data_IF_184531742396
#
_entry.id   IF_184531742396
#
_cell.length_a   1.000
_cell.length_b   1.000
_cell.length_c   1.000
_cell.angle_alpha   90.00
_cell.angle_beta   90.00
_cell.angle_gamma   90.00
#
_symmetry.space_group_name_H-M   'P 1'
#
loop_
_entity.id
_entity.type
_entity.pdbx_description
1 polymer ?
#
# COMPACT_ATOMS: atom_id res chain seq x y z
N UNK A 1 -2.69 -36.20 8.58
CA UNK A 1 -2.01 -34.46 9.21
C UNK A 1 -1.88 -33.81 7.90
N UNK A 2 -2.48 -32.72 7.92
CA UNK A 2 -2.31 -31.60 6.79
C UNK A 2 -0.86 -31.17 7.47
N UNK A 3 0.13 -30.78 6.44
CA UNK A 3 1.44 -29.98 7.21
C UNK A 3 1.42 -29.15 7.56
N UNK A 4 1.38 -28.69 8.81
CA UNK A 4 1.74 -27.71 9.53
C UNK A 4 2.82 -26.35 8.82
N UNK A 5 3.56 -26.73 8.25
CA UNK A 5 4.65 -25.83 8.22
C UNK A 5 4.46 -25.24 6.93
N UNK A 6 3.90 -23.91 6.75
CA UNK A 6 3.55 -23.33 5.45
C UNK A 6 4.81 -22.84 4.72
N UNK A 7 5.37 -23.39 3.59
CA UNK A 7 6.72 -22.88 3.01
C UNK A 7 5.98 -21.01 2.56
N UNK A 8 4.82 -21.45 1.66
CA UNK A 8 4.42 -20.09 1.03
C UNK A 8 3.15 -18.93 1.84
N UNK A 9 3.29 -18.20 2.03
CA UNK A 9 2.55 -17.29 2.53
C UNK A 9 1.64 -17.44 3.86
N UNK A 10 1.73 -15.63 4.27
CA UNK A 10 0.55 -15.99 5.46
C UNK A 10 -0.37 -16.87 5.12
N UNK A 11 -1.04 -17.71 6.16
CA UNK A 11 -2.55 -18.31 6.17
C UNK A 11 -2.93 -18.04 6.72
N UNK A 12 -2.62 -17.73 8.35
CA UNK A 12 -3.55 -17.42 9.57
C UNK A 12 -2.74 -17.18 10.91
N UNK A 13 -3.47 -16.64 12.14
CA UNK A 13 -3.07 -16.19 12.87
C UNK A 13 -2.30 -17.38 13.45
N UNK A 14 -3.43 -18.70 14.01
CA UNK A 14 -2.91 -19.78 14.55
C UNK A 14 -1.88 -20.51 13.38
N UNK A 15 -1.00 -20.29 12.18
CA UNK A 15 0.24 -20.13 11.82
C UNK A 15 1.14 -19.66 11.82
N UNK A 16 0.93 -18.53 12.23
CA UNK A 16 1.52 -17.19 11.86
C UNK A 16 2.72 -17.27 14.03
N UNK A 17 3.84 -17.53 13.91
CA UNK A 17 4.93 -17.89 15.04
C UNK A 17 5.52 -16.43 15.82
N UNK A 18 5.51 -15.81 16.79
CA UNK A 18 6.17 -15.27 17.62
C UNK A 18 5.66 -13.50 16.88
N UNK A 19 6.35 -12.74 16.29
CA UNK A 19 5.92 -10.82 16.59
C UNK A 19 5.01 -10.43 17.27
N UNK A 20 4.41 -11.01 17.87
CA UNK A 20 3.04 -10.38 18.90
C UNK A 20 3.71 -9.00 19.79
N UNK A 21 5.04 -8.59 19.79
CA UNK A 21 5.28 -6.92 19.95
C UNK A 21 5.36 -6.05 18.99
N UNK A 22 5.92 -6.51 17.66
CA UNK A 22 5.74 -6.04 16.64
C UNK A 22 4.43 -5.52 16.12
N UNK A 23 3.38 -7.07 16.09
CA UNK A 23 2.25 -6.26 16.10
C UNK A 23 1.26 -5.63 16.31
N UNK A 24 1.67 -5.35 18.02
CA UNK A 24 1.10 -4.46 19.36
C UNK A 24 1.56 -3.20 18.92
N UNK A 25 3.02 -3.06 18.62
CA UNK A 25 3.54 -1.53 17.82
C UNK A 25 3.18 -1.16 16.73
N UNK A 26 2.43 -1.86 15.96
CA UNK A 26 2.35 -1.81 15.10
C UNK A 26 0.58 -1.05 15.44
N UNK A 27 -0.09 -1.84 15.54
CA UNK A 27 -1.24 -0.56 16.19
C UNK A 27 -1.39 0.27 16.76
N UNK A 28 -0.78 0.16 17.73
CA UNK A 28 0.05 1.09 18.71
C UNK A 28 0.07 2.65 17.81
N UNK A 29 1.32 2.49 17.06
CA UNK A 29 1.73 3.37 16.03
C UNK A 29 0.33 4.08 15.29
N UNK A 30 -0.45 2.87 14.49
CA UNK A 30 -1.95 3.42 14.10
C UNK A 30 -2.64 4.23 14.71
N UNK A 31 -2.56 3.75 15.96
CA UNK A 31 -4.05 4.35 16.56
C UNK A 31 -3.00 5.99 17.69
N UNK A 32 -1.91 6.01 17.04
CA UNK A 32 -1.48 7.49 17.65
C UNK A 32 -1.26 7.93 16.30
N UNK A 33 -2.02 7.52 15.32
CA UNK A 33 -1.60 8.77 13.71
C UNK A 33 -0.18 8.56 13.30
N UNK A 34 0.73 7.24 13.70
CA UNK A 34 2.05 7.92 12.99
C UNK A 34 2.19 6.65 12.37
N UNK A 35 3.10 7.16 10.99
CA UNK A 35 3.39 6.44 10.11
C UNK A 35 4.83 5.48 10.33
N UNK A 36 4.80 4.02 9.66
CA UNK A 36 5.90 3.23 10.10
C UNK A 36 6.78 2.65 9.38
N UNK A 37 7.87 2.79 10.18
CA UNK A 37 9.03 1.60 8.87
C UNK A 37 9.11 0.70 9.38
N UNK A 38 9.18 -0.62 8.67
CA UNK A 38 9.40 -2.05 8.76
C UNK A 38 10.94 -1.88 8.48
N UNK A 39 12.03 -2.09 8.92
CA UNK A 39 13.31 -2.58 7.90
C UNK A 39 13.55 -4.30 8.49
N UNK A 40 13.61 -5.24 7.89
CA UNK A 40 14.36 -6.35 7.85
C UNK A 40 14.61 -7.05 7.09
N UNK A 41 15.49 -8.06 6.77
CA UNK A 41 15.99 -8.90 5.78
C UNK A 41 15.01 -9.90 5.33
N UNK A 42 15.54 -10.15 3.57
CA UNK A 42 14.37 -11.00 3.28
C UNK A 42 14.00 -12.60 3.46
N UNK A 43 12.74 -12.70 3.36
CA UNK A 43 12.45 -14.03 4.30
C UNK A 43 12.37 -13.87 5.91
N UNK A 44 12.55 -12.52 6.15
CA UNK A 44 12.09 -12.57 7.75
C UNK A 44 10.66 -12.18 8.32
N UNK A 45 9.44 -12.59 7.25
CA UNK A 45 8.25 -12.55 7.67
C UNK A 45 7.77 -11.13 7.82
N UNK A 46 8.19 -10.57 6.98
CA UNK A 46 7.52 -8.89 6.64
C UNK A 46 6.26 -8.84 6.67
N UNK A 47 5.92 -9.88 4.89
CA UNK A 47 4.79 -9.41 4.62
C UNK A 47 3.92 -10.37 4.93
N UNK A 48 4.30 -11.33 5.76
CA UNK A 48 3.36 -12.37 7.02
C UNK A 48 3.03 -11.34 8.06
N UNK A 49 3.72 -10.34 8.78
CA UNK A 49 3.39 -9.86 9.80
C UNK A 49 2.42 -8.43 9.35
N UNK A 50 2.21 -8.10 8.47
CA UNK A 50 1.75 -7.25 7.68
C UNK A 50 -0.33 -7.63 7.39
N UNK A 51 0.01 -9.26 6.58
CA UNK A 51 -1.09 -10.02 7.05
C UNK A 51 -2.06 -10.43 8.03
N UNK A 52 -1.02 -10.76 9.08
CA UNK A 52 -1.96 -10.66 10.40
C UNK A 52 -1.72 -9.81 11.00
N UNK A 53 -1.78 -8.60 10.78
CA UNK A 53 -2.04 -7.26 11.20
C UNK A 53 -3.84 -6.77 9.95
N UNK A 54 -3.88 -7.03 9.13
CA UNK A 54 -4.74 -7.05 8.64
C UNK A 54 -6.03 -8.02 9.02
N UNK A 55 -5.72 -9.43 9.37
CA UNK A 55 -6.32 -10.04 10.01
C UNK A 55 -6.78 -9.93 11.43
N UNK A 56 -5.96 -9.15 12.33
CA UNK A 56 -6.23 -8.61 13.64
C UNK A 56 -7.49 -7.19 13.81
N UNK A 57 -6.66 -6.30 12.29
CA UNK A 57 -7.07 -5.36 12.31
C UNK A 57 -9.61 -5.71 12.29
N UNK A 58 -9.32 -6.50 11.46
CA UNK A 58 -10.69 -7.54 10.84
C UNK A 58 -11.27 -8.25 12.15
N UNK A 59 -10.42 -8.81 12.66
CA UNK A 59 -10.52 -9.81 14.01
C UNK A 59 -11.61 -8.60 15.15
N UNK A 60 -10.93 -7.76 15.07
CA UNK A 60 -11.13 -6.50 16.06
C UNK A 60 -11.87 -5.69 15.85
N UNK A 61 -12.51 -5.72 14.61
CA UNK A 61 -13.57 -4.94 13.84
C UNK A 61 -13.26 -3.44 14.19
N UNK A 62 -12.01 -3.06 13.72
CA UNK A 62 -11.53 -1.82 13.95
C UNK A 62 -12.06 -1.45 12.21
N UNK A 63 -12.08 0.49 12.53
CA UNK A 63 -12.74 0.67 11.58
C UNK A 63 -11.36 1.56 10.78
N UNK A 64 -11.16 0.52 10.00
CA UNK A 64 -9.29 0.78 9.36
C UNK A 64 -9.47 -0.03 7.82
N UNK A 65 -9.36 0.55 6.71
CA UNK A 65 -9.07 0.30 5.67
C UNK A 65 -7.45 -0.27 5.11
N UNK A 66 -7.45 -1.76 5.81
CA UNK A 66 -5.82 -1.36 5.11
C UNK A 66 -5.73 -2.37 3.43
N UNK A 67 -4.65 -1.63 2.73
CA UNK A 67 -4.57 -1.58 1.34
C UNK A 67 -2.87 -2.27 1.26
N UNK A 68 -2.65 -3.47 0.62
CA UNK A 68 -1.51 -3.91 0.47
C UNK A 68 -0.95 -3.63 -1.10
N UNK A 69 -0.07 -2.49 -1.14
CA UNK A 69 0.44 -2.70 -2.15
C UNK A 69 2.29 -2.85 -2.38
N UNK A 70 2.30 -4.23 -3.09
CA UNK A 70 3.82 -4.25 -3.61
C UNK A 70 4.51 -4.01 -4.92
N UNK A 71 5.19 -2.79 -4.20
CA UNK A 71 6.06 -2.01 -5.74
C UNK A 71 7.44 -2.71 -6.04
N UNK A 72 7.47 -3.55 -5.70
CA UNK A 72 8.85 -4.09 -6.35
C UNK A 72 9.60 -4.49 -7.66
N UNK A 73 8.12 -4.79 -8.73
CA UNK A 73 8.14 -4.68 -10.29
C UNK A 73 7.85 -3.29 -10.69
N UNK A 74 7.69 -2.14 -9.99
CA UNK A 74 7.25 -0.69 -10.63
C UNK A 74 9.12 -0.40 -11.36
N UNK A 75 8.69 0.15 -12.05
CA UNK A 75 10.20 1.14 -12.39
C UNK A 75 9.59 2.40 -12.71
N UNK A 76 8.81 3.38 -12.71
CA UNK A 76 8.21 4.74 -12.51
C UNK A 76 7.54 4.94 -11.58
N UNK A 77 6.78 6.55 -11.67
CA UNK A 77 6.10 6.87 -10.80
C UNK A 77 4.50 6.48 -11.37
N UNK A 78 4.82 6.04 -12.93
CA UNK A 78 3.35 5.78 -13.26
C UNK A 78 3.24 4.32 -12.86
N UNK A 79 4.17 3.70 -12.88
CA UNK A 79 3.90 2.29 -12.10
C UNK A 79 3.27 2.70 -10.32
N UNK A 80 3.98 3.25 -10.17
CA UNK A 80 3.66 3.48 -8.73
C UNK A 80 2.24 3.69 -8.45
N UNK A 81 1.84 4.81 -8.95
CA UNK A 81 0.46 5.15 -9.55
C UNK A 81 -0.68 4.04 -9.92
N UNK A 82 -0.17 3.42 -10.92
CA UNK A 82 -0.84 2.11 -11.33
C UNK A 82 -1.14 1.36 -10.40
N UNK A 83 -0.36 0.99 -9.63
CA UNK A 83 -0.42 -0.21 -8.91
C UNK A 83 -0.81 0.07 -7.22
N UNK A 84 -0.53 1.22 -7.02
CA UNK A 84 -1.83 1.66 -5.58
C UNK A 84 -2.65 2.20 -6.06
N UNK A 85 -3.30 2.63 -7.29
CA UNK A 85 -4.97 2.87 -7.98
C UNK A 85 -5.16 1.64 -8.03
N UNK A 86 -4.79 0.21 -7.98
CA UNK A 86 -5.46 -1.27 -8.53
C UNK A 86 -5.60 -1.70 -7.49
N UNK A 87 -4.79 -1.63 -6.11
CA UNK A 87 -4.83 -1.89 -4.86
C UNK A 87 -5.84 -1.36 -4.21
N UNK A 88 -6.21 0.11 -4.38
CA UNK A 88 -7.06 0.70 -3.35
C UNK A 88 -8.58 0.07 -4.41
N UNK A 89 -8.66 0.11 -5.59
CA UNK A 89 -9.89 -0.26 -6.51
C UNK A 89 -10.20 -1.67 -6.02
N UNK A 90 -9.07 -3.00 -5.62
CA UNK A 90 -9.54 -4.06 -4.78
C UNK A 90 -10.19 -4.35 -3.40
N UNK A 91 -9.48 -3.13 -2.73
CA UNK A 91 -9.97 -2.63 -1.50
C UNK A 91 -10.92 -2.22 -0.98
N UNK A 92 -11.60 -1.66 -2.18
CA UNK A 92 -12.61 -0.73 -1.98
C UNK A 92 -14.10 -1.27 -2.07
N UNK A 93 -15.01 -1.64 -1.61
CA UNK A 93 -16.03 -3.10 -1.63
C UNK A 93 -16.53 -2.15 -2.95
N UNK A 94 -17.12 -3.10 -4.08
CA UNK A 94 -17.46 -2.34 -5.38
C UNK A 94 -18.68 -1.13 -5.43
N UNK A 95 -19.73 -2.27 -4.36
CA UNK A 95 -21.09 -1.78 -4.14
C UNK A 95 -21.35 -0.08 -3.35
N UNK A 96 -20.32 -0.38 -2.21
CA UNK A 96 -20.08 0.89 -1.68
C UNK A 96 -20.04 2.01 -1.81
N UNK A 97 -20.84 3.13 -1.89
CA UNK A 97 -20.46 4.68 -1.93
C UNK A 97 -19.00 5.21 -2.14
N UNK A 98 -18.36 4.52 -1.45
CA UNK A 98 -16.64 4.78 -1.90
C UNK A 98 -15.93 4.25 -2.92
N UNK A 99 -16.67 3.13 -3.30
CA UNK A 99 -16.35 2.22 -4.58
C UNK A 99 -16.46 3.26 -5.24
N UNK A 100 -18.22 3.72 -5.48
CA UNK A 100 -18.42 4.16 -6.17
C UNK A 100 -17.70 5.39 -7.04
N UNK A 101 -17.28 6.16 -5.89
CA UNK A 101 -16.97 7.32 -6.04
C UNK A 101 -15.31 6.87 -6.25
N UNK A 102 -14.69 6.12 -5.84
CA UNK A 102 -13.29 5.81 -6.52
C UNK A 102 -13.38 5.60 -7.90
N UNK A 103 -14.24 4.62 -8.45
CA UNK A 103 -14.25 4.06 -9.69
C UNK A 103 -14.68 5.30 -10.80
N UNK A 104 -15.39 6.24 -10.06
CA UNK A 104 -15.48 7.87 -11.02
C UNK A 104 -14.30 8.34 -10.95
N UNK A 105 -13.47 8.53 -9.95
CA UNK A 105 -12.02 9.22 -9.98
C UNK A 105 -10.95 8.47 -10.89
N UNK A 106 -10.90 6.90 -11.12
CA UNK A 106 -10.26 6.48 -11.72
C UNK A 106 -10.90 6.41 -13.43
N UNK A 107 -11.86 6.70 -13.38
CA UNK A 107 -12.84 6.61 -15.08
C UNK A 107 -12.28 8.04 -15.46
N UNK A 108 -12.19 9.41 -14.56
CA UNK A 108 -11.78 10.46 -14.96
C UNK A 108 -10.61 10.80 -15.77
N UNK A 109 -9.50 9.83 -14.79
CA UNK A 109 -7.89 9.57 -15.74
C UNK A 109 -8.03 9.02 -16.49
N UNK A 110 -9.19 8.89 -17.45
CA UNK A 110 -9.16 8.04 -18.75
C UNK A 110 -8.61 6.93 -19.07
N UNK A 111 -8.29 5.40 -18.31
CA UNK A 111 -7.56 4.63 -18.04
C UNK A 111 -8.26 4.02 -19.62
N UNK A 112 -7.46 2.86 -19.67
CA UNK A 112 -7.34 1.48 -20.44
C UNK A 112 -7.23 0.60 -19.30
N UNK A 113 -8.77 0.08 -19.35
CA UNK A 113 -8.65 -1.48 -18.35
C UNK A 113 -8.40 -2.87 -19.21
N UNK A 114 -7.98 -3.34 -18.56
CA UNK A 114 -7.48 -4.83 -19.16
C UNK A 114 -8.30 -6.05 -17.73
N UNK A 115 -7.79 -6.73 -18.11
CA UNK A 115 -8.29 -8.00 -17.16
C UNK A 115 -7.10 -8.95 -17.22
N UNK A 116 -6.80 -9.59 -16.14
CA UNK A 116 -5.52 -10.72 -16.33
C UNK A 116 -6.70 -11.94 -16.27
N UNK A 117 -6.19 -12.45 -17.42
CA UNK A 117 -7.25 -13.88 -17.86
C UNK A 117 -6.95 -15.25 -17.13
N UNK A 118 -5.64 -15.28 -15.90
CA UNK A 118 -5.44 -15.67 -15.57
C UNK A 118 -5.63 -15.82 -13.36
N UNK A 119 -5.34 -14.28 -13.32
CA UNK A 119 -6.12 -13.93 -11.83
C UNK A 119 -7.37 -13.58 -11.77
N UNK A 120 -8.04 -12.53 -13.11
CA UNK A 120 -9.25 -12.24 -13.25
C UNK A 120 -9.26 -11.51 -12.31
N UNK A 121 -7.83 -10.08 -12.02
CA UNK A 121 -7.47 -9.01 -11.53
C UNK A 121 -7.68 -7.79 -12.80
N UNK A 122 -8.33 -6.85 -12.30
CA UNK A 122 -8.30 -5.69 -12.95
C UNK A 122 -7.12 -4.89 -13.04
N UNK A 123 -6.38 -4.66 -14.35
CA UNK A 123 -5.57 -4.18 -14.48
C UNK A 123 -5.66 -2.74 -15.16
N UNK A 124 -5.19 -1.26 -14.65
CA UNK A 124 -4.94 0.17 -15.26
C UNK A 124 -3.73 0.22 -16.05
N UNK A 125 -4.27 0.85 -17.08
CA UNK A 125 -2.65 1.79 -17.78
C UNK A 125 -3.40 3.29 -18.26
N UNK A 126 -2.99 4.16 -17.45
CA UNK A 126 -3.26 5.88 -17.19
C UNK A 126 -2.41 6.16 -18.36
N UNK A 127 -2.23 6.82 -19.83
CA UNK A 127 -1.91 7.63 -20.25
C UNK A 127 -1.82 8.91 -20.04
N UNK A 128 -0.22 9.39 -19.50
CA UNK A 128 0.18 10.51 -19.16
C UNK A 128 0.86 11.20 -20.34
N UNK A 129 0.65 12.34 -20.35
CA UNK A 129 1.83 13.60 -21.45
C UNK A 129 3.08 14.17 -20.80
N UNK A 130 3.44 13.99 -19.71
CA UNK A 130 4.53 14.81 -19.07
C UNK A 130 4.65 14.14 -17.74
N UNK A 131 5.89 14.59 -17.39
CA UNK A 131 6.31 14.27 -15.30
C UNK A 131 4.71 15.34 -14.56
N UNK A 132 4.80 16.40 -15.07
CA UNK A 132 3.42 16.96 -14.45
C UNK A 132 2.57 16.49 -14.38
N UNK A 133 1.76 15.78 -15.03
CA UNK A 133 0.72 15.21 -15.15
C UNK A 133 0.62 13.97 -14.15
N UNK A 134 1.71 12.77 -13.80
CA UNK A 134 1.92 12.00 -13.19
C UNK A 134 1.45 12.45 -11.66
N UNK A 135 2.54 13.24 -11.40
CA UNK A 135 2.66 14.29 -9.65
C UNK A 135 1.61 14.83 -9.61
N UNK A 136 0.75 15.42 -10.74
CA UNK A 136 -0.26 16.09 -10.30
C UNK A 136 -1.63 14.83 -9.97
N UNK A 137 -1.42 13.27 -10.68
CA UNK A 137 -2.48 12.62 -10.63
C UNK A 137 -2.50 11.53 -9.34
N UNK A 138 -1.05 11.31 -8.96
CA UNK A 138 -0.22 11.11 -7.50
C UNK A 138 -0.80 11.80 -6.19
N UNK A 139 -0.99 13.10 -6.61
CA UNK A 139 -1.60 14.33 -5.30
C UNK A 139 -2.86 13.62 -5.62
N UNK A 140 -3.40 13.99 -6.46
CA UNK A 140 -5.21 13.84 -6.52
C UNK A 140 -5.92 12.16 -6.06
N UNK A 141 -4.77 11.34 -6.38
CA UNK A 141 -5.03 10.27 -5.80
C UNK A 141 -4.88 9.92 -4.12
N UNK A 142 -3.58 10.50 -3.69
CA UNK A 142 -3.77 10.62 -2.36
C UNK A 142 -4.76 11.84 -1.50
N UNK A 143 -5.15 13.26 -2.16
CA UNK A 143 -6.30 13.47 -1.68
C UNK A 143 -7.17 12.86 -1.52
N UNK A 144 -8.00 12.13 -2.62
CA UNK A 144 -9.47 11.58 -2.55
C UNK A 144 -8.77 10.36 -1.69
N UNK A 145 -7.98 9.95 -1.08
CA UNK A 145 -7.96 8.80 -0.42
C UNK A 145 -8.48 9.54 0.80
N UNK A 146 -7.63 10.32 1.18
CA UNK A 146 -7.72 11.43 2.41
C UNK A 146 -9.21 11.80 2.44
N UNK A 147 -9.94 12.55 1.66
CA UNK A 147 -11.77 13.08 1.62
C UNK A 147 -12.41 11.99 1.90
N UNK A 148 -12.14 10.30 2.01
CA UNK A 148 -13.19 9.58 2.26
C UNK A 148 -14.45 9.76 4.09
N UNK A 149 -13.70 9.82 4.78
CA UNK A 149 -13.88 10.02 6.09
C UNK A 149 -13.76 9.03 6.17
N UNK A 150 -12.97 7.60 6.28
CA UNK A 150 -12.46 6.58 6.72
C UNK A 150 -11.25 6.49 7.03
N UNK A 151 -10.82 5.72 8.05
CA UNK A 151 -9.31 5.48 8.01
C UNK A 151 -8.52 4.49 7.19
N UNK A 152 -7.58 5.01 6.34
CA UNK A 152 -7.07 3.89 5.32
C UNK A 152 -5.43 3.90 6.06
N UNK A 153 -5.00 2.21 5.92
CA UNK A 153 -3.84 2.01 6.08
C UNK A 153 -3.22 1.67 4.75
N UNK A 154 -2.17 2.18 4.56
CA UNK A 154 -1.45 2.15 3.02
C UNK A 154 -0.32 1.62 3.11
N UNK A 155 -0.15 0.25 2.81
CA UNK A 155 1.28 -0.52 3.29
C UNK A 155 1.86 -0.78 1.87
N UNK A 156 3.37 -0.53 1.31
CA UNK A 156 4.10 -0.35 0.66
C UNK A 156 5.11 -1.01 0.76
N UNK A 157 4.98 -2.37 0.48
CA UNK A 157 6.32 -3.33 0.73
C UNK A 157 7.25 -3.33 -0.48
N UNK A 158 8.63 -3.63 -0.32
CA UNK A 158 9.63 -3.48 -0.87
C UNK A 158 9.59 -1.60 -1.58
N UNK A 159 10.01 -0.64 -0.50
CA UNK A 159 9.49 0.70 -0.59
C UNK A 159 10.62 1.37 -0.81
N UNK A 160 12.02 0.66 -1.06
CA UNK A 160 13.45 1.36 -1.23
C UNK A 160 13.13 1.03 -3.19
N UNK A 161 12.20 0.46 -3.85
CA UNK A 161 12.36 0.58 -4.79
C UNK A 161 11.95 2.13 -5.72
N UNK A 162 11.62 2.86 -4.67
CA UNK A 162 11.40 4.50 -5.29
C UNK A 162 12.49 4.85 -5.98
N UNK A 163 13.54 4.57 -5.28
CA UNK A 163 14.82 4.96 -5.70
C UNK A 163 15.29 4.34 -7.17
N UNK A 164 15.09 3.41 -7.74
CA UNK A 164 15.68 2.72 -8.70
C UNK A 164 14.75 3.45 -10.00
N UNK A 165 13.85 4.66 -9.49
CA UNK A 165 12.73 5.11 -10.49
C UNK A 165 13.76 6.51 -11.27
N UNK A 166 13.44 6.53 -12.57
CA UNK A 166 14.67 7.80 -13.59
C UNK A 166 13.85 8.73 -13.08
N UNK A 167 12.81 9.16 -12.60
CA UNK A 167 12.03 10.47 -11.88
C UNK A 167 12.97 10.75 -11.08
N UNK A 168 13.46 12.28 -10.78
CA UNK A 168 14.00 13.18 -10.14
C UNK A 168 12.98 13.24 -8.58
N UNK A 169 14.01 13.31 -7.29
CA UNK A 169 13.26 13.75 -5.82
C UNK A 169 11.55 13.22 -5.87
N UNK A 170 11.34 11.96 -6.35
CA UNK A 170 10.17 10.88 -5.58
C UNK A 170 9.93 11.01 -4.05
N UNK A 171 11.24 10.74 -3.35
CA UNK A 171 11.32 10.76 -2.46
C UNK A 171 10.77 12.49 -1.56
N UNK A 172 11.22 13.34 -2.11
CA UNK A 172 10.51 14.17 -1.67
C UNK A 172 9.11 15.21 -1.53
N UNK A 173 8.99 14.05 -3.15
CA UNK A 173 7.30 14.14 -3.45
C UNK A 173 6.43 13.41 -2.83
N UNK A 174 6.60 12.53 -2.67
CA UNK A 174 6.80 11.56 -2.08
C UNK A 174 5.54 12.13 -0.39
N UNK A 175 6.81 12.31 0.09
CA UNK A 175 6.79 12.81 1.96
C UNK A 175 6.07 14.13 1.69
N UNK A 176 6.24 14.74 0.64
CA UNK A 176 4.89 16.41 0.80
C UNK A 176 4.27 16.07 0.40
N UNK A 177 3.38 15.22 -0.08
CA UNK A 177 1.51 14.52 -0.38
C UNK A 177 1.90 13.81 0.96
N UNK A 178 2.11 12.84 1.16
CA UNK A 178 1.75 11.77 2.30
C UNK A 178 1.83 12.40 3.71
N UNK A 179 2.82 13.71 4.01
CA UNK A 179 2.67 13.80 5.51
C UNK A 179 1.47 15.09 5.96
N UNK A 180 0.54 15.48 4.67
CA UNK A 180 -0.64 16.18 5.03
C UNK A 180 -2.03 15.25 5.11
N UNK A 181 -1.92 14.41 4.78
CA UNK A 181 -2.83 13.44 4.65
C UNK A 181 -3.69 13.18 6.02
N UNK A 182 -4.85 13.28 6.99
CA UNK A 182 -5.20 12.95 8.24
C UNK A 182 -5.66 11.47 8.09
N UNK A 183 -6.54 10.86 7.09
CA UNK A 183 -7.12 9.89 7.24
C UNK A 183 -6.18 8.88 6.73
N UNK A 184 -4.98 8.66 6.25
CA UNK A 184 -4.76 7.96 5.56
C UNK A 184 -2.65 7.55 5.87
N UNK A 185 -2.87 6.89 6.83
CA UNK A 185 -1.68 6.33 7.37
C UNK A 185 -0.47 5.20 6.32
N UNK A 186 0.54 5.39 6.59
CA UNK A 186 1.48 4.22 6.21
C UNK A 186 1.91 3.66 6.52
N UNK A 187 2.51 2.12 6.08
CA UNK A 187 3.61 1.77 6.56
C UNK A 187 4.39 1.32 5.54
N UNK A 188 6.32 1.38 5.53
CA UNK A 188 6.79 1.26 4.66
C UNK A 188 7.41 0.29 4.68
N UNK A 189 7.42 -0.82 4.30
CA UNK A 189 8.09 -1.87 4.24
C UNK A 189 9.44 -2.27 3.42
N UNK A 190 10.98 -2.93 4.22
CA UNK A 190 12.17 -2.61 3.08
C UNK A 190 13.18 -3.53 3.17
N UNK A 191 13.34 -4.02 2.17
CA UNK A 191 14.52 -5.05 3.00
C UNK A 191 16.04 -4.57 3.26
N UNK A 192 16.47 -3.21 2.28
CA UNK A 192 17.77 -2.62 2.40
C UNK A 192 17.45 -1.49 3.20
N UNK A 193 18.56 -1.92 4.52
CA UNK A 193 18.42 -0.98 5.71
C UNK A 193 19.03 0.42 5.74
N UNK A 194 20.00 0.27 4.73
CA UNK A 194 20.71 1.66 4.37
C UNK A 194 19.78 2.54 3.73
N UNK A 195 18.73 2.01 2.60
CA UNK A 195 17.89 2.82 2.11
C UNK A 195 17.02 3.42 2.52
N UNK A 196 16.55 2.12 3.19
CA UNK A 196 15.04 3.00 3.90
C UNK A 196 15.51 4.24 5.17
N UNK A 197 16.80 3.81 5.56
CA UNK A 197 16.82 4.99 6.72
C UNK A 197 16.98 6.61 6.06
N UNK A 198 17.88 6.45 5.48
CA UNK A 198 17.93 7.57 3.97
C UNK A 198 16.73 8.21 4.00
N UNK A 199 15.51 7.09 3.42
CA UNK A 199 14.18 7.89 2.81
C UNK A 199 13.44 8.68 3.72
N UNK A 200 13.99 8.24 5.35
CA UNK A 200 13.16 8.76 6.30
C UNK A 200 13.72 9.22 7.33
N UNK A 201 15.15 9.77 6.97
CA UNK A 201 16.25 10.87 7.79
C UNK A 201 15.49 12.33 7.19
#
# INVERSE_FOLDING_TARGET
MENPFVIKSYKSKELFCDREKELETLIRNFGNDTDTTIVSLRRMGKTGLIYRLFDEIKIKSLDILPVYVDIYASRTIADFIKLTAEAVLRAFPQESSIGKHFMKFIKSLRPQFSFDTLTGEVQLQIGYQGIAEKEHTLKELFEFLDQQNINILLVYDEFQQIREYPEQNIEALLRTYMQTLKNVHFIFCGSKKHLMTDIFA
#
